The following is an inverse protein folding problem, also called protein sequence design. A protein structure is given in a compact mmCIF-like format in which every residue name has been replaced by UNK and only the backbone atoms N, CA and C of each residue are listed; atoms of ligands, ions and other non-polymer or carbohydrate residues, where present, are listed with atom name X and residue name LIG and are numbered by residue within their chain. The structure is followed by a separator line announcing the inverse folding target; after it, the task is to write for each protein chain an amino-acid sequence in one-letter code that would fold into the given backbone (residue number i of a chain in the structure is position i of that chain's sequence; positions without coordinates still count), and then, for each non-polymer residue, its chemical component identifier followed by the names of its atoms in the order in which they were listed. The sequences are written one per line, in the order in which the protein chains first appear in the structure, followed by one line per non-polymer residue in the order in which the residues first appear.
data_IF_160699139262
#
_entry.id   IF_160699139262
#
_cell.length_a   1.000
_cell.length_b   1.000
_cell.length_c   1.000
_cell.angle_alpha   90.00
_cell.angle_beta   90.00
_cell.angle_gamma   90.00
#
_symmetry.space_group_name_H-M   'P 1'
#
loop_
_entity.id
_entity.type
_entity.pdbx_description
1 polymer ?
#
# COMPACT_ATOMS: atom_id res chain seq x y z
N UNK A 1 -0.78 3.99 -22.65
CA UNK A 1 0.41 5.06 -22.70
C UNK A 1 0.91 5.68 -23.95
N UNK A 2 0.07 6.50 -24.62
CA UNK A 2 0.31 7.29 -25.77
C UNK A 2 0.31 8.71 -25.63
N UNK A 3 0.14 9.57 -24.56
CA UNK A 3 0.02 10.81 -24.27
C UNK A 3 0.77 11.26 -22.98
N UNK A 4 1.76 10.66 -22.47
CA UNK A 4 2.71 11.28 -21.32
C UNK A 4 4.10 11.79 -22.21
N UNK A 5 4.35 12.61 -21.11
CA UNK A 5 5.99 13.68 -21.47
C UNK A 5 6.79 12.91 -22.16
N UNK A 6 7.27 11.33 -21.54
CA UNK A 6 8.22 10.57 -21.93
C UNK A 6 8.09 9.86 -23.16
N UNK A 7 6.98 9.82 -24.05
CA UNK A 7 7.44 9.05 -25.62
C UNK A 7 7.82 10.15 -26.46
N UNK A 8 8.41 9.38 -27.56
CA UNK A 8 8.88 9.52 -28.74
C UNK A 8 8.14 10.82 -29.59
N UNK A 9 6.99 10.34 -29.33
CA UNK A 9 5.82 11.07 -29.87
C UNK A 9 5.36 12.20 -28.82
N UNK A 10 4.75 13.77 -28.98
CA UNK A 10 4.34 14.86 -28.90
C UNK A 10 2.79 15.10 -29.43
N UNK A 11 2.01 15.21 -28.57
CA UNK A 11 1.11 16.14 -29.53
C UNK A 11 1.34 17.80 -29.70
N UNK A 12 1.02 17.75 -31.65
CA UNK A 12 1.28 19.53 -32.32
C UNK A 12 0.62 20.49 -31.30
N UNK A 13 1.78 21.50 -30.81
CA UNK A 13 1.07 22.83 -30.82
C UNK A 13 0.33 23.28 -31.51
N UNK A 14 -0.99 23.87 -31.73
CA UNK A 14 -1.83 24.49 -33.15
C UNK A 14 -3.04 23.91 -32.84
N UNK A 15 -4.18 24.73 -33.77
CA UNK A 15 -5.51 24.11 -33.55
C UNK A 15 -5.88 23.06 -34.59
N UNK A 16 -5.94 21.57 -33.87
CA UNK A 16 -6.59 21.00 -35.37
C UNK A 16 -7.48 20.95 -35.92
N UNK A 17 -8.19 22.27 -36.10
CA UNK A 17 -9.84 22.49 -36.43
C UNK A 17 -11.03 21.88 -35.70
N UNK A 18 -12.02 21.73 -35.91
CA UNK A 18 -13.07 21.10 -35.62
C UNK A 18 -12.95 19.38 -35.38
N UNK A 19 -13.17 18.67 -34.35
CA UNK A 19 -13.16 17.24 -34.57
C UNK A 19 -13.89 16.64 -35.38
N UNK A 20 -15.09 17.19 -35.66
CA UNK A 20 -15.91 16.66 -36.75
C UNK A 20 -16.56 17.45 -37.65
N UNK A 21 -16.64 17.18 -38.80
CA UNK A 21 -17.00 18.69 -40.07
C UNK A 21 -18.52 18.88 -39.67
N UNK A 22 -18.56 20.50 -39.82
CA UNK A 22 -20.49 19.86 -39.72
C UNK A 22 -21.27 19.94 -41.06
N UNK A 23 -20.36 19.09 -42.12
CA UNK A 23 -21.37 18.05 -42.82
C UNK A 23 -21.30 16.81 -42.53
N UNK A 24 -20.92 16.19 -41.80
CA UNK A 24 -20.89 15.17 -41.39
C UNK A 24 -22.27 14.34 -40.55
N UNK A 25 -22.71 13.62 -40.98
CA UNK A 25 -23.77 13.26 -40.90
C UNK A 25 -24.14 12.15 -39.79
N UNK A 26 -24.15 12.55 -38.61
CA UNK A 26 -23.90 11.54 -37.15
C UNK A 26 -24.89 10.97 -36.81
N UNK A 27 -24.19 9.34 -36.84
CA UNK A 27 -26.07 8.28 -36.42
C UNK A 27 -25.46 8.17 -35.09
N UNK A 28 -25.33 9.01 -34.43
CA UNK A 28 -25.48 8.90 -32.59
C UNK A 28 -26.11 10.11 -32.07
N UNK A 29 -27.04 10.36 -31.37
CA UNK A 29 -27.84 11.28 -30.28
C UNK A 29 -26.78 11.69 -29.70
N UNK A 30 -25.57 11.16 -29.14
CA UNK A 30 -24.95 11.77 -28.11
C UNK A 30 -23.54 10.74 -28.37
N UNK A 31 -22.04 11.37 -28.31
CA UNK A 31 -21.52 11.22 -28.33
C UNK A 31 -20.28 11.59 -27.21
N UNK A 32 -19.50 10.70 -26.05
CA UNK A 32 -19.00 11.29 -25.23
C UNK A 32 -17.32 10.66 -25.17
N UNK A 33 -16.66 11.40 -25.43
CA UNK A 33 -15.27 10.70 -25.82
C UNK A 33 -14.62 11.52 -25.11
N UNK A 34 -12.94 10.67 -24.34
CA UNK A 34 -12.63 10.80 -23.15
C UNK A 34 -10.37 10.79 -23.55
N UNK A 35 -9.92 11.65 -23.02
CA UNK A 35 -7.99 11.60 -23.34
C UNK A 35 -7.70 12.58 -22.51
N UNK A 36 -6.96 11.63 -22.32
CA UNK A 36 -5.89 12.75 -20.92
C UNK A 36 -4.42 13.12 -22.02
N UNK A 37 -4.56 14.31 -21.98
CA UNK A 37 -3.47 15.36 -22.92
C UNK A 37 -2.64 16.17 -21.79
N UNK A 38 -1.51 16.05 -21.61
CA UNK A 38 -0.85 17.02 -20.65
C UNK A 38 -1.01 16.75 -19.55
N UNK A 39 -1.20 16.00 -18.67
CA UNK A 39 -2.13 15.52 -17.12
C UNK A 39 -3.37 16.34 -17.06
N UNK A 40 -3.95 16.33 -17.90
CA UNK A 40 -5.70 16.65 -18.16
C UNK A 40 -6.38 16.26 -18.96
N UNK A 41 -7.46 15.54 -17.95
CA UNK A 41 -8.85 14.97 -18.50
C UNK A 41 -9.15 15.67 -19.72
N UNK A 42 -9.22 15.39 -20.86
CA UNK A 42 -10.19 16.08 -21.41
C UNK A 42 -11.28 15.67 -22.22
N UNK A 43 -12.84 16.18 -21.70
CA UNK A 43 -13.91 15.26 -22.67
C UNK A 43 -14.46 15.72 -23.38
N UNK A 44 -14.96 15.39 -24.78
CA UNK A 44 -15.58 16.28 -25.76
C UNK A 44 -17.14 15.11 -25.50
N UNK A 45 -18.07 16.16 -25.58
CA UNK A 45 -19.13 16.02 -25.92
C UNK A 45 -19.82 16.18 -27.25
N UNK A 46 -19.92 15.30 -28.00
CA UNK A 46 -20.72 15.43 -29.04
C UNK A 46 -22.57 15.10 -29.29
N UNK A 47 -22.95 16.05 -29.69
CA UNK A 47 -24.54 15.96 -29.95
C UNK A 47 -25.12 16.20 -31.06
N UNK A 48 -26.41 15.26 -31.51
CA UNK A 48 -27.37 16.30 -32.36
C UNK A 48 -28.00 17.07 -32.39
N UNK A 49 -28.01 18.40 -32.72
CA UNK A 49 -28.82 19.60 -32.92
C UNK A 49 -30.52 19.50 -32.79
N UNK A 50 -30.60 18.14 -33.63
CA UNK A 50 -32.05 17.61 -33.77
C UNK A 50 -32.79 17.52 -32.53
N UNK A 51 -32.10 17.04 -31.45
CA UNK A 51 -32.68 16.04 -30.54
C UNK A 51 -32.16 16.55 -29.34
N UNK A 52 -30.99 17.73 -28.96
CA UNK A 52 -30.53 18.63 -28.19
C UNK A 52 -30.02 19.78 -28.10
N UNK A 53 -30.44 21.16 -27.04
CA UNK A 53 -29.62 22.37 -27.30
C UNK A 53 -28.59 22.14 -26.97
N UNK A 54 -27.76 23.31 -27.16
CA UNK A 54 -26.30 23.62 -26.71
C UNK A 54 -26.32 23.99 -24.70
N UNK A 55 -27.49 24.31 -24.49
CA UNK A 55 -28.21 24.98 -23.10
C UNK A 55 -27.51 23.43 -22.39
N UNK A 56 -29.05 22.41 -23.33
CA UNK A 56 -28.61 21.22 -22.38
C UNK A 56 -27.84 20.62 -22.36
N UNK A 57 -26.53 20.71 -23.07
CA UNK A 57 -25.23 19.79 -23.13
C UNK A 57 -24.31 20.48 -22.24
N UNK A 58 -24.09 21.55 -22.59
CA UNK A 58 -23.71 22.57 -21.31
C UNK A 58 -24.05 22.43 -20.20
N UNK A 59 -24.94 21.97 -19.51
CA UNK A 59 -25.61 21.71 -18.14
C UNK A 59 -25.33 20.17 -17.83
N UNK A 60 -25.49 19.54 -19.12
CA UNK A 60 -25.22 17.69 -19.02
C UNK A 60 -23.59 18.23 -18.66
N UNK A 61 -22.61 19.00 -19.57
CA UNK A 61 -20.99 19.01 -19.40
C UNK A 61 -20.44 19.66 -17.83
N UNK A 62 -21.41 20.53 -17.16
CA UNK A 62 -21.02 20.93 -16.41
C UNK A 62 -21.20 20.38 -14.85
N UNK A 63 -22.55 19.75 -15.15
CA UNK A 63 -23.12 18.16 -13.96
C UNK A 63 -22.16 17.01 -14.04
N UNK A 64 -21.30 16.86 -15.02
CA UNK A 64 -20.44 15.67 -15.53
C UNK A 64 -19.25 16.18 -14.31
N UNK A 65 -18.81 17.35 -15.00
CA UNK A 65 -17.32 17.97 -14.01
C UNK A 65 -17.85 17.81 -12.31
N UNK A 66 -19.05 18.68 -12.00
CA UNK A 66 -19.20 18.75 -11.09
C UNK A 66 -19.33 16.95 -9.80
N UNK A 67 -19.35 16.55 -10.52
CA UNK A 67 -19.86 14.73 -10.47
C UNK A 67 -18.44 13.77 -10.44
N UNK A 68 -17.46 14.08 -11.45
CA UNK A 68 -15.83 14.43 -10.87
C UNK A 68 -15.29 14.72 -9.90
N UNK A 69 -15.76 15.92 -9.46
CA UNK A 69 -15.18 16.66 -8.63
C UNK A 69 -15.45 15.83 -7.26
N UNK A 70 -16.74 15.53 -7.27
CA UNK A 70 -17.21 14.98 -5.73
C UNK A 70 -16.54 13.76 -5.46
N UNK A 71 -16.31 12.79 -6.95
CA UNK A 71 -15.87 11.64 -7.07
C UNK A 71 -13.89 11.76 -6.24
N UNK A 72 -13.56 12.67 -7.44
CA UNK A 72 -12.14 13.13 -6.44
C UNK A 72 -12.07 13.44 -5.42
N UNK A 73 -13.03 14.24 -4.87
CA UNK A 73 -13.01 14.96 -3.43
C UNK A 73 -12.77 13.52 -2.26
N UNK A 74 -13.76 12.90 -3.11
CA UNK A 74 -14.17 11.57 -1.92
C UNK A 74 -12.85 10.54 -1.91
N UNK A 75 -12.29 10.38 -2.91
CA UNK A 75 -10.86 9.49 -3.05
C UNK A 75 -9.94 10.16 -2.34
N UNK A 76 -9.78 11.53 -2.38
CA UNK A 76 -8.53 12.12 -1.95
C UNK A 76 -8.74 11.91 -0.42
N UNK A 77 -9.90 11.54 0.58
CA UNK A 77 -10.24 11.55 1.98
C UNK A 77 -9.18 10.09 2.54
N UNK A 78 -8.03 10.38 3.15
CA UNK A 78 -7.23 9.32 4.04
C UNK A 78 -8.19 7.98 4.04
N UNK A 79 -9.05 8.32 4.13
CA UNK A 79 -10.33 6.95 4.65
C UNK A 79 -10.68 6.33 3.54
N UNK A 80 -10.52 6.75 2.51
CA UNK A 80 -11.07 5.96 1.28
C UNK A 80 -10.46 6.18 0.23
N UNK A 81 -9.86 4.40 0.47
CA UNK A 81 -8.49 3.95 -0.55
C UNK A 81 -9.46 2.72 -0.99
N UNK A 82 -9.13 1.98 -2.12
CA UNK A 82 -9.40 0.94 -2.69
C UNK A 82 -8.42 0.37 -3.93
N UNK A 83 -7.59 -0.30 -3.71
CA UNK A 83 -6.95 -1.79 -4.02
C UNK A 83 -7.63 -2.58 -5.81
N UNK A 84 -6.85 -2.71 -6.74
CA UNK A 84 -7.33 -3.62 -8.01
C UNK A 84 -6.65 -4.47 -8.16
N UNK A 85 -6.94 -5.53 -8.40
CA UNK A 85 -6.03 -6.75 -8.85
C UNK A 85 -4.78 -6.58 -10.10
N UNK A 86 -4.92 -5.24 -10.98
CA UNK A 86 -3.87 -4.52 -11.91
C UNK A 86 -2.99 -4.05 -10.96
N UNK A 87 -3.22 -3.36 -9.32
CA UNK A 87 -1.86 -3.12 -8.42
C UNK A 87 -1.15 -4.29 -8.13
N UNK A 88 -1.56 -5.29 -7.95
CA UNK A 88 -0.66 -6.05 -7.02
C UNK A 88 -0.75 -7.55 -8.64
N UNK A 89 -0.40 -7.31 -9.76
CA UNK A 89 -0.44 -8.45 -10.32
C UNK A 89 -0.08 -9.72 -9.85
N UNK A 90 0.73 -9.55 -9.47
CA UNK A 90 1.52 -11.25 -8.70
C UNK A 90 0.83 -12.18 -7.55
N UNK A 91 -0.11 -11.48 -7.19
CA UNK A 91 -0.85 -11.74 -6.21
C UNK A 91 -2.13 -12.68 -6.60
N UNK A 92 -2.31 -12.91 -8.22
CA UNK A 92 -3.36 -13.71 -8.45
C UNK A 92 -4.80 -13.83 -8.60
N UNK A 93 -5.30 -12.95 -7.27
CA UNK A 93 -6.70 -12.71 -6.74
C UNK A 93 -8.05 -11.85 -7.41
N UNK A 94 -8.80 -12.15 -7.17
CA UNK A 94 -9.36 -11.33 -7.96
C UNK A 94 -10.51 -10.00 -6.81
N UNK A 95 -11.07 -9.29 -7.40
CA UNK A 95 -11.43 -7.84 -6.56
C UNK A 95 -12.47 -8.19 -4.96
N UNK A 96 -13.01 -9.36 -5.28
CA UNK A 96 -13.60 -9.77 -4.00
C UNK A 96 -12.88 -10.35 -2.96
N UNK A 97 -11.55 -11.10 -2.79
CA UNK A 97 -10.78 -11.63 -2.16
C UNK A 97 -9.81 -10.54 -1.55
N UNK A 98 -8.78 -9.11 -2.55
CA UNK A 98 -8.34 -8.56 -2.22
C UNK A 98 -9.11 -7.60 -1.56
N UNK A 99 -10.97 -7.24 -1.75
CA UNK A 99 -11.69 -6.73 -0.93
C UNK A 99 -11.62 -7.56 0.49
N UNK A 100 -12.34 -8.19 0.34
CA UNK A 100 -12.14 -8.98 2.26
C UNK A 100 -10.86 -9.20 2.64
N UNK A 101 -9.83 -9.06 1.93
CA UNK A 101 -8.85 -9.54 3.16
C UNK A 101 -7.75 -8.68 3.13
N UNK A 102 -7.70 -7.69 1.93
CA UNK A 102 -6.84 -6.52 2.28
C UNK A 102 -7.81 -5.11 2.19
N UNK A 103 -8.79 -5.09 2.02
CA UNK A 103 -9.55 -3.91 2.14
C UNK A 103 -9.67 -2.71 3.44
N UNK A 104 -9.24 -3.44 4.51
CA UNK A 104 -8.84 -2.75 5.52
C UNK A 104 -7.61 -2.35 5.95
N UNK A 105 -6.99 -2.84 5.17
CA UNK A 105 -5.60 -2.50 5.28
C UNK A 105 -5.42 -1.11 4.16
N UNK A 106 -5.28 -0.52 5.17
CA UNK A 106 -4.20 0.85 4.30
C UNK A 106 -3.23 1.04 3.69
N UNK A 107 -2.73 1.61 2.46
CA UNK A 107 -1.24 1.74 2.21
C UNK A 107 -0.88 0.35 2.41
N UNK A 108 -0.67 -0.48 1.54
CA UNK A 108 -0.44 -1.53 0.75
C UNK A 108 0.86 -0.69 -0.02
N UNK A 109 2.16 -1.34 0.17
CA UNK A 109 2.79 -0.89 -1.40
C UNK A 109 2.92 -2.25 -2.52
N UNK A 110 2.97 -3.07 -1.96
CA UNK A 110 2.76 -4.44 -2.58
C UNK A 110 2.39 -5.89 -1.67
N UNK A 111 1.42 -6.68 -2.75
CA UNK A 111 0.86 -8.54 -2.44
C UNK A 111 1.52 -9.20 -3.88
N UNK A 112 2.47 -9.92 -3.07
CA UNK A 112 2.71 -11.41 -3.73
C UNK A 112 3.19 -12.84 -2.80
N UNK A 113 2.63 -13.87 -4.00
CA UNK A 113 2.95 -15.12 -3.16
C UNK A 113 4.61 -15.32 -2.22
N UNK A 114 4.15 -16.25 -1.33
CA UNK A 114 5.16 -16.40 -0.78
C UNK A 114 6.42 -16.80 -1.23
N UNK A 115 7.89 -17.13 -1.31
CA UNK A 115 8.43 -18.24 -1.28
C UNK A 115 8.16 -19.55 -0.88
N UNK A 116 8.64 -20.54 -1.28
CA UNK A 116 8.32 -22.28 -0.91
C UNK A 116 8.98 -22.16 0.60
N UNK A 117 10.01 -21.25 1.09
CA UNK A 117 10.48 -21.80 2.14
C UNK A 117 9.88 -20.82 3.17
N UNK A 118 9.55 -19.58 2.76
CA UNK A 118 8.56 -19.05 3.88
C UNK A 118 7.19 -19.52 3.88
N UNK A 119 6.53 -20.55 2.71
CA UNK A 119 5.32 -21.01 2.83
C UNK A 119 5.86 -22.12 4.11
N UNK A 120 6.42 -23.07 3.72
CA UNK A 120 6.88 -24.27 4.77
C UNK A 120 7.29 -23.76 6.14
N UNK A 121 7.60 -22.11 6.27
CA UNK A 121 7.97 -21.94 7.99
C UNK A 121 6.74 -21.66 8.20
N UNK A 122 5.51 -20.90 7.65
CA UNK A 122 4.40 -19.97 8.28
C UNK A 122 3.52 -21.50 8.33
N UNK A 123 3.66 -22.52 7.44
CA UNK A 123 2.64 -23.64 7.51
C UNK A 123 3.10 -24.25 8.82
N UNK A 124 4.34 -24.70 9.19
CA UNK A 124 4.98 -25.21 10.84
C UNK A 124 4.33 -24.66 12.10
N UNK A 125 4.63 -23.13 11.90
CA UNK A 125 3.62 -22.22 12.80
C UNK A 125 2.60 -22.30 12.87
N UNK A 126 1.72 -22.12 12.03
CA UNK A 126 0.05 -22.28 12.18
C UNK A 126 -0.37 -23.71 12.58
N UNK A 127 0.71 -24.95 12.74
CA UNK A 127 0.21 -26.26 12.77
C UNK A 127 0.64 -26.43 14.03
N UNK A 128 1.56 -25.88 14.35
CA UNK A 128 2.70 -26.01 15.87
C UNK A 128 2.34 -24.82 16.57
N UNK A 129 1.52 -23.87 16.91
CA UNK A 129 1.79 -22.67 17.74
C UNK A 129 2.45 -22.45 18.68
N UNK A 130 2.45 -23.44 19.28
CA UNK A 130 3.68 -23.68 20.67
C UNK A 130 4.97 -23.62 20.21
N UNK A 131 5.53 -23.73 19.24
CA UNK A 131 6.49 -23.49 18.89
C UNK A 131 7.61 -22.66 18.55
N UNK A 132 8.66 -22.53 18.90
CA UNK A 132 9.49 -21.30 18.94
C UNK A 132 10.55 -21.76 18.06
N UNK A 133 10.42 -22.33 17.00
CA UNK A 133 11.82 -23.02 16.59
C UNK A 133 12.07 -22.28 15.45
N UNK A 134 10.72 -20.96 14.97
CA UNK A 134 11.79 -20.06 13.75
C UNK A 134 11.20 -18.61 14.67
N UNK A 135 11.41 -18.37 16.26
CA UNK A 135 12.07 -17.13 16.69
C UNK A 135 12.86 -17.31 17.10
N UNK A 136 14.01 -16.34 16.53
CA UNK A 136 15.44 -15.86 16.52
C UNK A 136 14.90 -14.92 17.89
N UNK A 137 15.88 -15.07 18.46
CA UNK A 137 16.03 -13.49 20.17
C UNK A 137 17.46 -13.68 20.13
N UNK A 138 18.10 -12.06 19.92
CA UNK A 138 19.92 -12.02 19.92
C UNK A 138 20.03 -10.94 20.78
N UNK A 139 21.15 -10.98 21.87
CA UNK A 139 21.32 -9.99 22.32
C UNK A 139 22.64 -9.88 22.29
N UNK A 140 22.95 -8.45 22.15
CA UNK A 140 23.93 -7.57 22.32
C UNK A 140 24.50 -6.84 23.05
N UNK A 141 25.61 -6.80 23.82
CA UNK A 141 26.04 -6.01 24.87
C UNK A 141 26.75 -5.07 24.15
N UNK A 142 26.72 -3.51 24.71
CA UNK A 142 27.61 -2.45 23.96
C UNK A 142 27.96 -1.61 25.30
N UNK A 143 29.34 -2.04 25.12
CA UNK A 143 30.46 -1.57 26.47
C UNK A 143 30.89 -0.09 26.17
N UNK A 144 30.25 0.72 25.12
CA UNK A 144 30.34 2.10 24.98
C UNK A 144 29.30 3.26 25.08
N UNK A 145 29.28 4.17 24.96
CA UNK A 145 28.15 5.04 24.80
C UNK A 145 27.64 4.66 23.84
N UNK A 146 26.31 4.80 23.57
CA UNK A 146 25.50 4.84 22.50
C UNK A 146 24.37 6.21 22.50
N UNK A 147 24.37 6.33 21.42
CA UNK A 147 23.23 7.64 21.08
C UNK A 147 22.02 6.63 20.50
N UNK A 148 21.08 6.53 21.47
CA UNK A 148 20.48 6.19 21.68
C UNK A 148 19.37 6.50 20.18
N UNK A 149 19.05 7.72 20.09
CA UNK A 149 18.05 8.60 19.12
C UNK A 149 18.65 7.79 17.79
N UNK A 150 20.14 8.33 17.60
CA UNK A 150 20.80 7.90 16.03
C UNK A 150 20.79 6.48 15.72
N UNK A 151 20.36 5.14 16.78
CA UNK A 151 20.28 3.87 16.55
C UNK A 151 18.82 3.63 16.06
N UNK A 152 17.91 4.58 16.99
CA UNK A 152 16.98 4.17 16.82
C UNK A 152 16.10 4.68 15.24
N UNK A 153 16.72 5.70 15.11
CA UNK A 153 16.74 6.75 13.55
C UNK A 153 17.14 5.52 12.41
N UNK A 154 18.61 4.84 12.87
CA UNK A 154 19.16 4.00 11.81
C UNK A 154 18.04 2.79 11.32
N UNK A 155 17.29 2.35 12.71
CA UNK A 155 16.48 1.27 12.43
C UNK A 155 14.91 1.45 11.47
N UNK A 156 14.53 3.16 11.93
CA UNK A 156 13.35 3.51 10.85
C UNK A 156 13.91 3.15 9.76
N UNK A 157 14.91 4.05 9.41
CA UNK A 157 15.78 4.19 7.74
C UNK A 157 15.81 2.63 7.26
N UNK A 158 16.19 1.31 7.89
CA UNK A 158 16.60 0.23 7.28
C UNK A 158 15.30 -0.02 7.30
N UNK A 159 14.37 -0.26 7.73
CA UNK A 159 13.09 -0.83 7.94
C UNK A 159 12.01 -0.53 6.84
N UNK A 160 12.68 1.07 6.62
CA UNK A 160 11.73 1.90 5.20
C UNK A 160 12.07 1.47 4.34
N UNK A 161 13.67 0.71 4.11
CA UNK A 161 13.92 0.64 2.96
C UNK A 161 14.21 -1.39 2.86
N UNK A 162 14.07 -1.63 3.36
CA UNK A 162 13.90 -3.32 3.20
C UNK A 162 12.58 -3.69 3.31
N UNK A 163 11.55 -4.00 2.56
CA UNK A 163 10.16 -4.38 2.41
C UNK A 163 10.05 -5.65 2.97
N UNK A 164 11.07 -6.57 3.06
CA UNK A 164 10.95 -8.12 4.34
C UNK A 164 10.58 -7.43 5.70
N UNK A 165 11.08 -6.46 6.31
CA UNK A 165 10.72 -6.13 7.52
C UNK A 165 9.49 -5.14 7.68
N UNK A 166 8.76 -4.48 6.57
CA UNK A 166 7.15 -4.37 7.15
C UNK A 166 6.36 -5.21 6.24
N UNK A 167 6.77 -6.62 5.93
CA UNK A 167 5.76 -7.66 5.44
C UNK A 167 5.26 -8.26 6.32
N UNK A 168 4.06 -8.03 5.98
CA UNK A 168 2.79 -8.98 6.94
C UNK A 168 2.51 -10.71 5.86
N UNK A 169 1.70 -11.57 6.47
CA UNK A 169 1.09 -12.64 5.85
C UNK A 169 -0.64 -12.79 5.70
N UNK A 170 -0.69 -13.14 4.83
CA UNK A 170 -2.50 -13.36 4.85
C UNK A 170 -2.60 -15.05 4.00
N UNK A 171 -2.96 -15.81 4.80
CA UNK A 171 -3.53 -17.27 4.56
C UNK A 171 -4.90 -17.54 4.42
N UNK A 172 -5.71 -16.79 5.58
CA UNK A 172 -7.20 -17.49 5.48
C UNK A 172 -8.07 -16.57 4.33
N UNK A 173 -8.70 -17.05 3.66
CA UNK A 173 -10.26 -16.96 2.41
C UNK A 173 -9.61 -16.35 1.48
N UNK A 174 -8.11 -17.35 1.03
CA UNK A 174 -7.04 -16.82 -0.23
C UNK A 174 -6.95 -18.23 -0.80
N UNK A 175 -6.59 -18.46 -2.50
CA UNK A 175 -6.24 -19.70 -3.03
C UNK A 175 -4.88 -20.19 -2.42
N UNK A 176 -4.01 -19.39 -2.03
CA UNK A 176 -2.85 -19.63 -1.50
C UNK A 176 -2.28 -18.41 -0.45
N UNK A 177 -1.48 -18.59 0.31
CA UNK A 177 -0.36 -17.57 1.20
C UNK A 177 -0.04 -16.43 0.39
N UNK A 178 -0.67 -14.96 1.08
CA UNK A 178 0.05 -14.00 0.39
C UNK A 178 0.81 -13.53 1.54
N UNK A 179 1.98 -12.61 1.02
CA UNK A 179 2.51 -12.49 1.76
C UNK A 179 1.94 -10.09 1.58
N UNK A 180 1.92 -9.35 2.27
CA UNK A 180 1.98 -7.97 1.90
C UNK A 180 2.89 -7.03 2.44
N UNK A 181 3.36 -5.58 1.55
CA UNK A 181 4.60 -4.63 1.94
C UNK A 181 3.58 -3.64 2.80
N UNK A 182 3.75 -3.53 4.05
CA UNK A 182 3.04 -2.02 4.44
C UNK A 182 3.68 -0.85 3.97
N UNK A 183 3.38 -0.13 3.34
CA UNK A 183 4.33 0.69 3.07
C UNK A 183 5.02 1.89 4.01
N UNK A 184 4.59 1.77 5.19
CA UNK A 184 5.03 2.69 6.46
C UNK A 184 4.67 1.58 7.56
N UNK A 185 5.77 1.25 8.22
CA UNK A 185 5.53 0.71 10.13
C UNK A 185 6.40 1.38 10.83
N UNK A 186 5.65 1.28 12.26
CA UNK A 186 5.98 2.06 12.87
C UNK A 186 7.47 0.62 13.70
N UNK A 187 9.03 1.51 14.59
CA UNK A 187 9.89 0.39 14.92
C UNK A 187 9.37 -0.08 16.56
N UNK A 188 9.06 -1.04 16.44
CA UNK A 188 8.35 -1.56 18.36
C UNK A 188 9.66 -1.73 18.84
N UNK A 189 9.92 -0.21 19.69
CA UNK A 189 10.83 -0.11 20.65
C UNK A 189 10.66 0.06 22.25
N UNK A 190 11.26 -0.64 22.95
CA UNK A 190 11.14 -0.52 24.39
C UNK A 190 12.21 0.00 25.16
N UNK A 191 12.31 0.90 25.86
CA UNK A 191 13.54 1.27 26.50
C UNK A 191 13.30 0.99 27.92
N UNK A 192 14.16 0.20 28.95
CA UNK A 192 14.21 0.11 30.32
C UNK A 192 15.36 0.68 30.95
N UNK A 193 15.27 1.87 32.00
CA UNK A 193 16.11 2.61 32.88
C UNK A 193 16.82 1.63 33.78
N UNK A 194 18.23 1.15 33.36
CA UNK A 194 18.52 0.24 35.14
C UNK A 194 20.25 0.39 35.42
N UNK A 195 20.12 2.09 34.83
CA UNK A 195 21.47 2.89 35.30
C UNK A 195 21.87 2.86 36.85
N UNK A 196 20.65 2.22 37.92
CA UNK A 196 20.88 1.94 39.26
C UNK A 196 20.81 0.84 39.85
N UNK A 197 20.69 -0.43 38.92
CA UNK A 197 20.43 -1.80 39.36
C UNK A 197 21.82 -2.32 39.96
N UNK A 198 22.13 -3.01 41.24
CA UNK A 198 23.40 -4.26 40.99
C UNK A 198 23.45 -4.90 39.50
N UNK A 199 24.41 -5.47 39.09
CA UNK A 199 24.95 -6.42 38.44
C UNK A 199 23.81 -8.23 37.95
N UNK A 200 23.64 -7.99 39.44
CA UNK A 200 23.31 -9.33 40.21
C UNK A 200 21.93 -9.29 39.71
N UNK A 201 20.84 -7.86 40.04
CA UNK A 201 19.47 -8.04 39.65
C UNK A 201 19.53 -7.20 38.16
N UNK A 202 20.49 -6.92 37.93
CA UNK A 202 20.16 -6.34 36.05
C UNK A 202 20.49 -7.69 35.04
N UNK A 203 21.19 -9.16 35.93
CA UNK A 203 21.45 -9.96 34.96
C UNK A 203 19.55 -10.98 35.21
N UNK A 204 19.20 -10.62 35.84
CA UNK A 204 18.22 -11.52 36.85
C UNK A 204 16.83 -10.53 35.62
N UNK A 205 17.05 -9.60 35.34
CA UNK A 205 16.07 -8.59 35.13
C UNK A 205 16.35 -9.06 33.09
N UNK A 206 17.41 -8.75 32.50
CA UNK A 206 17.65 -9.65 31.43
C UNK A 206 17.17 -10.91 30.92
N UNK A 207 16.89 -12.18 32.11
CA UNK A 207 16.79 -13.11 32.09
C UNK A 207 15.46 -13.36 32.09
N UNK A 208 14.57 -11.97 32.65
CA UNK A 208 13.19 -12.24 32.86
C UNK A 208 12.66 -11.67 31.43
N UNK A 209 12.98 -10.64 31.30
CA UNK A 209 13.17 -10.23 29.89
C UNK A 209 13.06 -11.04 28.66
N UNK A 210 14.01 -11.74 28.38
CA UNK A 210 14.29 -12.66 27.25
C UNK A 210 13.09 -14.08 27.38
N UNK A 211 13.08 -14.21 28.77
CA UNK A 211 11.62 -15.08 29.02
C UNK A 211 10.29 -14.76 28.81
N UNK A 212 9.78 -13.51 29.08
CA UNK A 212 9.09 -12.92 28.52
C UNK A 212 8.45 -12.60 27.02
N UNK A 213 9.97 -11.85 26.73
CA UNK A 213 9.80 -12.11 24.76
C UNK A 213 9.43 -12.91 24.36
N UNK A 214 10.19 -14.46 24.68
CA UNK A 214 9.96 -15.13 23.98
C UNK A 214 8.45 -16.08 24.08
N UNK A 215 8.18 -15.71 25.49
CA UNK A 215 6.65 -16.09 25.68
C UNK A 215 5.59 -15.07 24.58
N UNK A 216 5.78 -14.57 24.35
CA UNK A 216 5.16 -12.90 23.51
C UNK A 216 5.22 -13.00 22.01
N UNK A 217 4.21 -14.25 21.33
CA UNK A 217 4.30 -14.18 20.45
C UNK A 217 4.14 -12.99 19.36
N UNK A 218 4.44 -13.28 18.09
CA UNK A 218 4.06 -12.28 16.92
C UNK A 218 3.12 -12.57 15.89
N UNK A 219 1.78 -11.36 15.87
CA UNK A 219 1.02 -11.42 14.97
C UNK A 219 1.31 -11.26 13.40
N UNK A 220 1.32 -12.53 12.61
CA UNK A 220 2.19 -12.52 11.45
C UNK A 220 1.35 -11.65 10.66
N UNK A 221 -0.08 -11.45 10.48
CA UNK A 221 -0.69 -10.52 10.17
C UNK A 221 -0.59 -9.06 10.33
N UNK A 222 0.30 -8.84 11.07
CA UNK A 222 1.01 -7.71 11.71
C UNK A 222 2.30 -7.22 11.82
N UNK A 223 2.64 -6.52 10.77
CA UNK A 223 4.19 -6.00 10.29
C UNK A 223 4.81 -4.93 11.59
N UNK A 224 5.63 -4.73 11.69
CA UNK A 224 7.05 -5.83 11.67
C UNK A 224 6.79 -6.87 12.51
N UNK A 225 7.85 -7.77 11.99
CA UNK A 225 7.77 -9.26 12.76
C UNK A 225 8.82 -9.00 13.51
N UNK A 226 9.47 -7.96 14.32
CA UNK A 226 10.40 -7.98 14.65
C UNK A 226 10.39 -6.77 15.87
N UNK A 227 10.97 -7.17 16.98
CA UNK A 227 10.81 -5.89 17.82
C UNK A 227 12.51 -5.71 18.86
N UNK A 228 12.46 -4.79 19.27
CA UNK A 228 13.99 -4.23 20.15
C UNK A 228 13.47 -3.78 21.76
N UNK A 229 14.26 -4.11 22.31
CA UNK A 229 14.38 -3.86 23.92
C UNK A 229 15.87 -3.28 23.92
N UNK A 230 15.82 -1.98 24.38
CA UNK A 230 17.22 -1.38 24.95
C UNK A 230 17.15 -1.19 26.42
N UNK A 231 18.03 -2.13 27.13
CA UNK A 231 18.11 -2.09 28.66
C UNK A 231 19.53 -1.53 29.24
#
# INVERSE_FOLDING_TARGET
DAGGQKGLFKYAEGSTGSYTSPQNNRPRVLEINSQVINGHLNVHIGYSTHFHSKEAIASLSKKFIDALKKIITHCCEEKNFGYTPSDFPLAKINQEQLDQVFGDIPNIEDIYPLSPMQEGLLFQKLFHPNSNAYLVQSLFEINQDLDVAILKKSWEVLIGHYDILRTGFKYERLPHFLQFVSRKVDVPWKEYECSSLSNETLQEKINNLLEEDRAQEFDYEKPPLMRFHLI
#
